data_IF_925022642683
#
_entry.id   IF_925022642683
#
_cell.length_a   1.000
_cell.length_b   1.000
_cell.length_c   1.000
_cell.angle_alpha   90.00
_cell.angle_beta   90.00
_cell.angle_gamma   90.00
#
_symmetry.space_group_name_H-M   'P 1'
#
loop_
_entity.id
_entity.type
_entity.pdbx_description
1 polymer ?
#
# COMPACT_ATOMS: atom_id res chain seq x y z
N UNK A 1 -7.47 14.00 4.12
CA UNK A 1 -6.18 13.39 4.08
C UNK A 1 -6.69 12.05 3.00
N UNK A 2 -5.29 11.56 2.64
CA UNK A 2 -5.59 10.09 1.34
C UNK A 2 -6.14 8.92 2.18
N UNK A 3 -5.77 8.87 3.72
CA UNK A 3 -6.46 7.78 4.45
C UNK A 3 -8.08 7.55 4.55
N UNK A 4 -8.90 9.43 4.15
CA UNK A 4 -10.02 9.43 4.87
C UNK A 4 -10.77 9.04 3.22
N UNK A 5 -10.27 8.83 1.99
CA UNK A 5 -11.03 8.58 0.58
C UNK A 5 -10.79 6.61 1.26
N UNK A 6 -12.25 6.47 -0.20
CA UNK A 6 -12.45 5.11 -0.38
C UNK A 6 -11.50 4.99 -1.95
N UNK A 7 -11.25 3.39 -2.08
CA UNK A 7 -10.32 2.90 -3.35
C UNK A 7 -12.04 3.33 -4.27
N UNK A 8 -11.78 3.39 -5.77
CA UNK A 8 -12.53 3.64 -6.46
C UNK A 8 -12.37 2.01 -7.53
N UNK A 9 -13.03 1.21 -7.65
CA UNK A 9 -13.29 -0.10 -8.27
C UNK A 9 -12.17 0.24 -9.73
N UNK A 10 -11.23 -0.47 -9.48
CA UNK A 10 -10.17 -0.31 -10.66
C UNK A 10 -11.08 -1.39 -11.85
N UNK A 11 -11.26 -0.53 -12.67
CA UNK A 11 -12.20 -1.27 -13.68
C UNK A 11 -10.55 -1.26 -14.93
N UNK A 12 -11.31 -2.42 -15.80
CA UNK A 12 -9.99 -2.85 -16.89
C UNK A 12 -9.66 -1.32 -17.69
N UNK A 13 -10.66 -0.50 -18.04
CA UNK A 13 -9.96 0.90 -18.42
C UNK A 13 -9.11 1.98 -17.51
N UNK A 14 -9.22 1.67 -16.02
CA UNK A 14 -8.32 2.48 -15.47
C UNK A 14 -6.73 2.81 -15.71
N UNK A 15 -6.24 3.62 -15.47
CA UNK A 15 -5.24 4.52 -16.11
C UNK A 15 -3.96 3.91 -14.92
N UNK A 16 -3.30 4.06 -15.04
CA UNK A 16 -1.96 4.31 -14.53
C UNK A 16 -1.09 5.41 -13.89
N UNK A 17 -1.38 6.11 -12.82
CA UNK A 17 -0.71 7.29 -12.80
C UNK A 17 0.79 7.26 -12.96
N UNK A 18 0.96 8.97 -13.81
CA UNK A 18 2.46 9.25 -14.47
C UNK A 18 3.46 9.45 -13.14
N UNK A 19 4.51 9.39 -13.69
CA UNK A 19 6.06 9.63 -12.94
C UNK A 19 5.71 10.54 -12.11
N UNK A 20 4.63 12.13 -12.37
CA UNK A 20 4.74 12.91 -12.17
C UNK A 20 3.86 12.69 -11.01
N UNK A 21 3.00 12.09 -11.12
CA UNK A 21 1.72 12.24 -9.75
C UNK A 21 1.92 11.47 -9.14
N UNK A 22 2.55 9.88 -9.56
CA UNK A 22 3.19 9.07 -8.19
C UNK A 22 4.03 9.78 -7.33
N UNK A 23 5.40 10.99 -7.96
CA UNK A 23 6.09 11.70 -6.80
C UNK A 23 5.77 12.37 -6.03
N UNK A 24 4.50 13.10 -6.63
CA UNK A 24 3.42 14.46 -5.68
C UNK A 24 2.51 13.37 -4.98
N UNK A 25 1.92 12.36 -4.98
CA UNK A 25 1.31 11.82 -3.89
C UNK A 25 2.05 10.98 -2.73
N UNK A 26 3.60 10.38 -3.33
CA UNK A 26 4.39 9.95 -2.13
C UNK A 26 4.76 10.86 -1.44
N UNK A 27 4.67 12.18 -1.66
CA UNK A 27 5.04 13.26 -1.38
C UNK A 27 4.26 13.31 0.35
N UNK A 28 2.80 12.64 0.45
CA UNK A 28 2.03 12.59 0.95
C UNK A 28 2.05 11.38 2.45
N UNK A 29 3.15 10.64 1.94
CA UNK A 29 3.37 9.12 2.67
C UNK A 29 4.40 9.66 3.39
N UNK A 30 4.32 8.77 4.55
CA UNK A 30 5.88 8.84 5.17
C UNK A 30 6.56 7.79 5.12
N UNK A 31 7.87 7.61 4.70
CA UNK A 31 8.68 6.40 4.60
C UNK A 31 7.99 5.44 3.58
N UNK A 32 7.38 5.37 2.78
CA UNK A 32 7.45 4.75 1.58
C UNK A 32 8.19 4.88 0.67
N UNK A 33 8.22 3.66 -0.29
CA UNK A 33 9.23 3.94 -1.17
C UNK A 33 8.69 3.68 -2.57
N UNK A 34 8.69 4.29 -3.44
CA UNK A 34 8.43 3.49 -5.22
C UNK A 34 9.86 2.52 -5.67
N UNK A 35 9.42 1.23 -5.48
CA UNK A 35 10.52 0.51 -6.53
C UNK A 35 9.81 0.05 -7.91
N UNK A 36 11.01 -0.38 -8.73
CA UNK A 36 10.79 -1.37 -10.28
C UNK A 36 10.73 -2.33 -9.96
N UNK A 37 9.74 -3.48 -9.90
CA UNK A 37 10.06 -5.03 -9.61
C UNK A 37 9.56 -5.34 -11.21
N UNK A 38 10.85 -5.75 -12.13
CA UNK A 38 10.38 -6.07 -13.71
C UNK A 38 9.69 -4.93 -14.20
N UNK A 39 10.03 -3.79 -14.32
CA UNK A 39 9.35 -3.13 -14.93
C UNK A 39 7.53 -2.62 -14.61
N UNK A 40 7.42 -2.98 -13.32
CA UNK A 40 6.01 -2.91 -12.69
C UNK A 40 6.41 -2.01 -11.02
N UNK A 41 6.35 -1.15 -11.17
CA UNK A 41 6.48 -0.04 -10.30
C UNK A 41 5.77 -0.43 -9.41
N UNK A 42 5.61 -0.30 -8.00
CA UNK A 42 5.28 -0.91 -6.82
C UNK A 42 5.30 0.30 -5.39
N UNK A 43 4.49 0.52 -4.58
CA UNK A 43 4.49 1.05 -3.49
C UNK A 43 5.31 0.44 -2.47
N UNK A 44 5.99 0.77 -1.30
CA UNK A 44 6.70 -0.40 0.03
C UNK A 44 6.76 0.27 0.64
N UNK A 45 6.69 -0.27 1.93
CA UNK A 45 6.77 0.32 3.02
C UNK A 45 7.12 -0.84 4.25
N UNK A 46 8.31 -1.09 4.82
CA UNK A 46 8.57 -1.66 6.28
C UNK A 46 8.31 -1.20 7.37
N UNK A 47 7.77 -1.63 8.07
CA UNK A 47 6.95 -1.43 9.76
C UNK A 47 7.75 -2.50 10.80
N UNK A 48 8.63 -1.54 11.38
CA UNK A 48 9.25 -2.54 12.57
C UNK A 48 8.19 -2.69 13.59
N UNK A 49 8.59 -3.77 14.60
CA UNK A 49 7.49 -4.42 15.69
C UNK A 49 8.68 -5.03 16.78
N UNK A 50 8.24 -4.83 18.68
CA UNK A 50 9.01 -5.30 18.93
C UNK A 50 9.15 -6.99 19.01
N UNK A 51 8.35 -7.99 18.45
CA UNK A 51 7.73 -8.98 18.41
C UNK A 51 7.37 -9.49 17.11
N UNK A 52 6.80 -10.80 16.39
CA UNK A 52 5.87 -10.93 16.07
C UNK A 52 4.64 -11.10 16.52
N UNK A 53 4.49 -11.26 17.54
CA UNK A 53 2.80 -10.92 17.53
C UNK A 53 2.24 -9.32 17.60
N UNK A 54 3.41 -8.48 17.57
CA UNK A 54 2.91 -6.98 17.34
C UNK A 54 2.79 -6.90 15.82
N UNK A 55 3.65 -7.81 14.78
CA UNK A 55 3.93 -7.36 13.18
C UNK A 55 2.54 -8.39 13.31
N UNK A 56 2.44 -9.40 13.57
CA UNK A 56 1.32 -9.99 13.02
C UNK A 56 0.09 -9.15 13.36
N UNK A 57 -0.27 -8.39 14.61
CA UNK A 57 -1.54 -7.52 14.97
C UNK A 57 -1.57 -6.36 13.87
N UNK A 58 -0.39 -5.88 13.22
CA UNK A 58 -0.12 -5.14 12.22
C UNK A 58 -1.02 -5.83 10.79
N UNK A 59 -0.64 -6.93 10.70
CA UNK A 59 -0.81 -7.23 9.00
C UNK A 59 -2.41 -7.49 9.24
N UNK A 60 -2.95 -8.19 10.15
CA UNK A 60 -4.49 -8.59 10.12
C UNK A 60 -5.28 -7.18 10.12
N UNK A 61 -4.80 -6.04 10.89
CA UNK A 61 -5.61 -4.47 10.56
C UNK A 61 -5.37 -4.46 8.92
N UNK A 62 -4.02 -4.52 8.54
CA UNK A 62 -4.17 -3.93 6.66
C UNK A 62 -4.30 -5.10 5.95
N UNK A 63 -5.05 -6.52 6.41
CA UNK A 63 -5.17 -7.14 5.78
C UNK A 63 -7.52 -7.13 5.52
N UNK A 64 -7.96 -6.03 7.07
CA UNK A 64 -9.30 -5.59 7.39
C UNK A 64 -8.90 -4.66 6.06
N UNK A 65 -8.15 -3.31 6.04
CA UNK A 65 -7.89 -2.81 5.05
C UNK A 65 -8.33 -2.96 3.70
N UNK A 66 -7.78 -4.23 3.28
CA UNK A 66 -7.54 -4.46 1.90
C UNK A 66 -8.91 -5.57 1.37
N UNK A 67 -9.83 -5.93 2.30
CA UNK A 67 -10.96 -6.22 2.35
C UNK A 67 -12.21 -5.25 2.17
N UNK A 68 -11.97 -4.41 3.35
CA UNK A 68 -12.89 -3.03 3.01
C UNK A 68 -12.51 -2.21 1.40
N UNK A 69 -11.71 -1.95 1.26
CA UNK A 69 -11.51 -1.16 0.52
C UNK A 69 -11.16 -2.26 -1.07
N UNK A 70 -11.38 -3.69 -0.65
CA UNK A 70 -11.66 -4.64 -2.16
C UNK A 70 -10.35 -3.95 -3.05
N UNK A 71 -9.10 -4.23 -2.38
CA UNK A 71 -8.09 -3.71 -2.88
C UNK A 71 -6.78 -4.27 -2.15
N UNK A 72 -5.89 -5.40 -2.67
CA UNK A 72 -4.94 -6.51 -1.97
C UNK A 72 -3.70 -6.33 -2.04
N UNK A 73 -2.94 -6.06 -1.18
CA UNK A 73 -1.55 -5.53 -1.32
C UNK A 73 -0.75 -7.19 -1.34
N UNK A 74 0.49 -7.28 -1.67
CA UNK A 74 1.54 -8.19 -1.02
C UNK A 74 1.72 -7.53 0.64
N UNK A 75 1.79 -8.81 1.45
CA UNK A 75 2.17 -8.21 2.80
C UNK A 75 3.19 -9.37 3.33
N UNK A 76 4.40 -9.35 3.87
CA UNK A 76 5.20 -10.17 4.18
C UNK A 76 5.35 -10.32 5.78
N UNK A 77 5.16 -10.75 6.37
CA UNK A 77 5.31 -11.01 8.24
C UNK A 77 6.24 -11.60 8.58
N UNK A 78 7.25 -11.08 9.40
CA UNK A 78 8.57 -11.68 9.61
C UNK A 78 8.79 -11.05 11.50
N UNK A 79 9.74 -11.75 12.00
CA UNK A 79 10.03 -11.48 13.09
C UNK A 79 10.19 -10.30 13.30
N UNK A 80 9.20 -9.75 14.27
CA UNK A 80 9.63 -8.38 14.37
C UNK A 80 9.06 -6.93 13.44
N UNK A 81 8.95 -7.69 12.20
CA UNK A 81 8.48 -6.46 11.16
C UNK A 81 7.50 -6.95 10.18
N UNK A 82 7.10 -6.04 9.44
CA UNK A 82 6.36 -6.39 8.54
C UNK A 82 6.23 -5.44 6.85
N UNK A 83 6.51 -6.33 5.82
CA UNK A 83 6.34 -5.07 4.79
C UNK A 83 5.38 -5.14 3.78
N UNK A 84 4.79 -4.12 3.43
CA UNK A 84 3.74 -4.11 2.63
C UNK A 84 3.82 -3.41 1.43
N UNK A 85 3.14 -4.12 0.53
CA UNK A 85 3.59 -3.76 -0.92
C UNK A 85 2.51 -3.87 -1.62
N UNK A 86 1.80 -2.43 -2.06
CA UNK A 86 0.89 -2.14 -3.27
C UNK A 86 1.39 -1.79 -4.18
N UNK A 87 0.47 -2.58 -4.91
CA UNK A 87 0.15 -1.95 -6.51
C UNK A 87 -0.85 -2.91 -7.38
N UNK A 88 -1.57 -2.34 -8.61
CA UNK A 88 -2.43 -2.51 -9.55
C UNK A 88 -2.40 -3.82 -10.03
N UNK A 89 -2.19 -4.50 -9.95
CA UNK A 89 -2.55 -5.69 -10.43
C UNK A 89 -2.88 -5.62 -12.27
N UNK A 90 -4.06 -5.08 -12.37
CA UNK A 90 -4.82 -5.25 -13.63
C UNK A 90 -3.77 -4.03 -14.78
N UNK A 91 -3.38 -3.37 -13.71
CA UNK A 91 -3.00 -2.18 -15.19
C UNK A 91 -1.35 -2.22 -15.04
N UNK A 92 -0.41 -3.18 -14.15
CA UNK A 92 0.88 -3.59 -14.00
C UNK A 92 1.54 -2.02 -13.75
N UNK A 93 1.02 -1.51 -12.64
CA UNK A 93 1.65 -0.43 -12.16
C UNK A 93 0.59 0.12 -10.64
N UNK A 94 0.90 1.75 -10.52
CA UNK A 94 0.53 2.55 -9.62
C UNK A 94 -1.12 3.05 -10.17
N UNK A 95 -2.57 2.81 -9.42
CA UNK A 95 -3.58 3.56 -9.28
C UNK A 95 -3.22 4.27 -8.27
N UNK A 96 -4.56 5.78 -8.28
CA UNK A 96 -4.76 5.98 -7.13
C UNK A 96 -4.78 5.37 -5.48
N UNK A 97 -6.00 3.80 -5.63
CA UNK A 97 -5.77 3.09 -4.63
C UNK A 97 -4.51 2.81 -4.01
N UNK A 98 -3.92 2.61 -4.83
CA UNK A 98 -2.14 2.19 -3.92
C UNK A 98 -1.98 3.14 -2.44
N UNK A 99 -1.75 4.30 -3.01
CA UNK A 99 -1.75 5.37 -2.04
C UNK A 99 -2.39 5.37 -1.54
N UNK A 100 -3.94 5.43 -1.81
CA UNK A 100 -4.97 5.71 -0.24
C UNK A 100 -4.94 4.54 0.89
N UNK A 101 -4.77 3.48 -0.03
CA UNK A 101 -4.56 1.80 1.14
C UNK A 101 -3.02 2.30 1.82
N UNK A 102 -2.09 2.80 1.15
CA UNK A 102 -0.93 3.40 1.85
C UNK A 102 -1.20 4.03 3.11
N UNK A 103 -1.84 4.99 2.69
CA UNK A 103 -1.91 5.81 3.80
C UNK A 103 -2.85 5.62 4.64
N UNK A 104 -3.89 4.59 5.09
CA UNK A 104 -4.43 4.00 5.84
C UNK A 104 -3.76 2.64 6.84
N UNK A 105 -3.17 2.16 5.84
CA UNK A 105 -1.97 1.16 6.44
C UNK A 105 -1.49 2.27 7.84
N UNK A 106 -0.71 3.88 7.24
CA UNK A 106 -0.10 4.49 8.36
C UNK A 106 -0.88 5.25 9.52
N UNK A 107 -2.09 4.90 9.19
CA UNK A 107 -3.26 5.53 10.46
C UNK A 107 -3.61 4.43 11.15
N UNK A 108 -2.70 3.08 11.09
CA UNK A 108 -3.28 1.56 11.88
C UNK A 108 -2.32 1.04 12.72
N UNK A 109 -1.12 1.75 12.04
CA UNK A 109 -0.09 1.43 12.75
C UNK A 109 0.82 1.87 14.23
N UNK A 110 0.96 1.28 15.31
CA UNK A 110 0.73 1.85 17.02
C UNK A 110 2.09 1.43 17.23
#
# INVERSE_FOLDING_TARGET
MLDELRCEACSIDAVALTLEERQRLLLELDGWQLLDREGIPQLEKEYKFKNYLQAWSFANKVSEIAEEEFHHPSILLEWGKVTVTWWSHSIKGLHKNDFICAAKCDSVVE
#
